data_IF_132816503018
#
_entry.id   IF_132816503018
#
_cell.length_a   1.000
_cell.length_b   1.000
_cell.length_c   1.000
_cell.angle_alpha   90.00
_cell.angle_beta   90.00
_cell.angle_gamma   90.00
#
_symmetry.space_group_name_H-M   'P 1'
#
loop_
_entity.id
_entity.type
_entity.pdbx_description
1 polymer ?
#
# COMPACT_ATOMS: atom_id res chain seq x y z
N UNK A 1 11.03 10.05 26.90
CA UNK A 1 11.22 11.47 25.73
C UNK A 1 11.95 10.47 24.24
N UNK A 2 11.34 9.72 23.28
CA UNK A 2 11.83 8.98 22.36
C UNK A 2 12.89 9.92 21.44
N UNK A 3 14.16 8.98 21.25
CA UNK A 3 14.54 9.83 19.96
C UNK A 3 14.46 9.84 19.03
N UNK A 4 14.39 11.41 17.95
CA UNK A 4 14.03 11.37 16.66
C UNK A 4 14.67 10.01 15.54
N UNK A 5 15.45 9.12 15.95
CA UNK A 5 15.81 8.09 15.08
C UNK A 5 15.04 6.85 15.78
N UNK A 6 14.63 6.85 16.72
CA UNK A 6 13.21 5.89 16.95
C UNK A 6 11.99 6.03 16.45
N UNK A 7 11.81 7.23 16.18
CA UNK A 7 10.47 7.84 15.30
C UNK A 7 10.46 7.29 14.14
N UNK A 8 11.82 7.75 13.56
CA UNK A 8 11.20 7.65 12.31
C UNK A 8 11.48 5.89 11.78
N UNK A 9 12.00 5.38 12.64
CA UNK A 9 12.48 3.79 12.11
C UNK A 9 10.95 3.23 12.75
N UNK A 10 10.33 3.71 13.56
CA UNK A 10 8.88 2.65 14.10
C UNK A 10 8.49 3.18 12.74
N UNK A 11 8.25 4.60 12.13
CA UNK A 11 7.18 5.19 10.80
C UNK A 11 7.16 4.17 9.94
N UNK A 12 8.89 3.88 9.87
CA UNK A 12 9.07 3.11 8.43
C UNK A 12 8.93 2.08 8.45
N UNK A 13 9.16 1.29 9.69
CA UNK A 13 8.76 -0.27 9.99
C UNK A 13 7.31 -0.67 9.60
N UNK A 14 6.80 0.44 10.61
CA UNK A 14 5.04 0.20 10.09
C UNK A 14 4.50 0.35 8.93
N UNK A 15 5.13 1.64 8.31
CA UNK A 15 4.88 1.79 7.09
C UNK A 15 4.95 0.32 5.78
N UNK A 16 5.99 0.05 6.36
CA UNK A 16 6.81 -1.48 5.09
C UNK A 16 5.75 -2.42 5.50
N UNK A 17 5.35 -3.10 6.99
CA UNK A 17 4.41 -3.49 7.45
C UNK A 17 2.83 -3.44 6.46
N UNK A 18 2.41 -2.24 6.82
CA UNK A 18 1.28 -1.93 6.08
C UNK A 18 1.33 -1.88 4.10
N UNK A 19 2.47 -1.55 3.83
CA UNK A 19 2.54 -1.64 2.69
C UNK A 19 2.43 -3.77 1.92
N UNK A 20 3.24 -4.13 2.91
CA UNK A 20 2.97 -5.50 2.40
C UNK A 20 1.87 -6.35 2.64
N UNK A 21 0.66 -6.20 3.88
CA UNK A 21 -0.29 -5.91 3.84
C UNK A 21 -1.62 -5.56 2.96
N UNK A 22 -1.17 -4.41 2.32
CA UNK A 22 -1.88 -3.74 1.33
C UNK A 22 -1.45 -4.59 -0.24
N UNK A 23 -0.50 -4.67 -0.18
CA UNK A 23 0.03 -5.90 -1.75
C UNK A 23 -0.63 -7.31 -1.91
N UNK A 24 -0.40 -8.02 -0.66
CA UNK A 24 -1.05 -9.56 -0.40
C UNK A 24 -2.53 -9.15 -0.06
N UNK A 25 -3.64 -8.41 0.63
CA UNK A 25 -4.87 -7.80 0.38
C UNK A 25 -5.13 -7.41 -0.98
N UNK A 26 -4.20 -6.87 -1.99
CA UNK A 26 -4.97 -6.37 -3.62
C UNK A 26 -4.67 -8.16 -4.33
N UNK A 27 -3.26 -8.71 -3.48
CA UNK A 27 -3.06 -9.91 -4.52
C UNK A 27 -4.24 -10.94 -4.20
N UNK A 28 -4.67 -11.35 -3.19
CA UNK A 28 -6.00 -12.30 -2.64
C UNK A 28 -6.99 -11.60 -3.36
N UNK A 29 -7.38 -10.34 -3.60
CA UNK A 29 -8.46 -10.18 -4.23
C UNK A 29 -8.43 -9.81 -5.85
N UNK A 30 -6.90 -10.09 -6.68
CA UNK A 30 -6.77 -10.35 -8.13
C UNK A 30 -6.67 -11.51 -8.43
N UNK A 31 -6.12 -12.68 -7.79
CA UNK A 31 -5.69 -13.64 -8.01
C UNK A 31 -6.75 -15.29 -7.19
N UNK A 32 -7.45 -14.83 -6.22
CA UNK A 32 -7.92 -15.47 -5.70
C UNK A 32 -9.44 -15.10 -5.16
N UNK A 33 -9.87 -14.11 -5.02
CA UNK A 33 -11.21 -13.61 -5.11
C UNK A 33 -11.43 -12.85 -6.50
N UNK A 34 -10.73 -13.26 -8.08
CA UNK A 34 -11.00 -12.46 -9.09
C UNK A 34 -11.77 -12.21 -9.53
N UNK A 35 -12.46 -10.94 -10.47
CA UNK A 35 -13.72 -10.26 -10.34
C UNK A 35 -14.41 -11.19 -11.32
N UNK A 36 -15.39 -11.89 -11.06
CA UNK A 36 -15.88 -12.49 -12.13
C UNK A 36 -16.57 -10.84 -12.75
N UNK A 37 -16.50 -11.13 -14.18
CA UNK A 37 -17.00 -10.21 -14.95
C UNK A 37 -18.75 -10.08 -14.91
N UNK A 38 -18.83 -9.30 -14.06
CA UNK A 38 -20.45 -8.72 -14.12
C UNK A 38 -20.87 -8.39 -12.20
N UNK A 39 -20.60 -6.91 -12.69
CA UNK A 39 -21.52 -6.10 -11.85
C UNK A 39 -22.61 -5.88 -12.47
N UNK A 40 -23.37 -7.60 -13.25
CA UNK A 40 -24.70 -7.58 -13.58
C UNK A 40 -24.58 -8.82 -14.25
N UNK A 41 -25.94 -10.07 -14.09
CA UNK A 41 -26.28 -11.20 -14.50
C UNK A 41 -25.60 -11.05 -15.88
N UNK A 42 -24.88 -11.69 -16.07
CA UNK A 42 -24.81 -12.30 -17.78
C UNK A 42 -25.58 -13.86 -17.11
N UNK A 43 -26.96 -13.50 -17.12
CA UNK A 43 -27.95 -14.32 -17.58
C UNK A 43 -27.46 -14.91 -19.44
N UNK A 44 -26.32 -15.80 -19.58
CA UNK A 44 -26.46 -16.27 -20.37
C UNK A 44 -25.59 -17.60 -20.37
N UNK A 45 -26.67 -18.70 -20.28
CA UNK A 45 -26.84 -19.99 -20.80
C UNK A 45 -26.52 -21.34 -19.71
N UNK A 46 -27.91 -21.35 -20.03
CA UNK A 46 -28.90 -23.12 -19.16
C UNK A 46 -27.71 -23.84 -19.00
N UNK A 47 -27.73 -23.95 -17.73
CA UNK A 47 -27.64 -25.48 -17.36
C UNK A 47 -25.87 -25.39 -16.61
N UNK A 48 -26.65 -25.65 -15.19
CA UNK A 48 -25.08 -26.04 -13.85
C UNK A 48 -24.77 -25.80 -13.38
N UNK A 49 -24.78 -25.53 -11.95
CA UNK A 49 -23.80 -25.50 -10.99
C UNK A 49 -23.70 -24.28 -10.30
N UNK A 50 -24.25 -24.05 -9.57
CA UNK A 50 -24.13 -23.38 -7.94
C UNK A 50 -22.50 -22.22 -8.37
N UNK A 51 -23.30 -20.78 -8.79
CA UNK A 51 -22.27 -19.87 -8.25
C UNK A 51 -21.69 -19.78 -6.68
N UNK A 52 -20.98 -20.76 -6.90
CA UNK A 52 -19.80 -20.40 -5.82
C UNK A 52 -19.28 -19.33 -5.27
N UNK A 53 -20.27 -18.30 -4.73
CA UNK A 53 -19.88 -16.96 -3.46
C UNK A 53 -18.46 -17.64 -3.31
N UNK A 54 -17.20 -17.12 -3.74
CA UNK A 54 -15.70 -17.60 -3.93
C UNK A 54 -15.70 -16.72 -2.40
N UNK A 55 -16.23 -17.42 -1.11
CA UNK A 55 -15.78 -17.00 0.46
C UNK A 55 -14.20 -17.14 0.76
N UNK A 56 -13.17 -16.40 0.80
CA UNK A 56 -12.14 -16.95 1.44
C UNK A 56 -12.12 -16.25 2.83
N UNK A 57 -12.56 -17.21 4.24
CA UNK A 57 -12.44 -17.20 5.56
C UNK A 57 -13.74 -16.74 5.97
N UNK A 58 -14.71 -16.79 4.78
CA UNK A 58 -16.08 -16.46 5.20
C UNK A 58 -16.41 -15.16 4.62
N UNK A 59 -15.48 -14.21 4.57
CA UNK A 59 -15.42 -13.06 3.90
C UNK A 59 -15.59 -13.14 2.18
N UNK A 60 -16.50 -12.14 2.05
CA UNK A 60 -16.53 -11.37 0.59
C UNK A 60 -15.69 -10.79 0.02
N UNK A 61 -15.63 -11.04 -1.44
CA UNK A 61 -14.93 -9.90 -1.90
C UNK A 61 -15.08 -8.79 -1.41
N UNK A 62 -15.91 -8.16 -0.87
CA UNK A 62 -16.47 -6.59 -0.82
C UNK A 62 -16.04 -6.51 0.85
N UNK A 63 -16.08 -7.61 1.22
CA UNK A 63 -15.65 -7.42 3.16
C UNK A 63 -13.76 -7.22 2.33
N UNK A 64 -13.46 -8.00 1.94
CA UNK A 64 -11.72 -8.00 1.23
C UNK A 64 -11.31 -6.47 0.65
N UNK A 65 -12.13 -6.09 0.35
CA UNK A 65 -12.40 -4.50 -1.04
C UNK A 65 -12.20 -3.53 0.42
N UNK A 66 -13.02 -3.58 1.75
CA UNK A 66 -12.94 -2.32 2.65
C UNK A 66 -11.95 -2.69 3.51
N UNK A 67 -11.57 -3.95 3.54
CA UNK A 67 -10.27 -3.82 4.57
C UNK A 67 -9.29 -3.39 3.46
N UNK A 68 -8.98 -3.87 2.31
CA UNK A 68 -7.97 -2.96 1.40
C UNK A 68 -8.06 -1.73 1.39
N UNK A 69 -9.28 -1.42 1.44
CA UNK A 69 -9.09 0.65 1.44
C UNK A 69 -8.72 1.11 2.93
N UNK A 70 -9.47 0.66 3.47
CA UNK A 70 -8.87 1.09 5.11
C UNK A 70 -7.06 1.03 5.27
N UNK A 71 -6.71 -0.08 5.10
CA UNK A 71 -5.43 -0.17 4.64
C UNK A 71 -4.73 0.63 3.85
N UNK A 72 -5.42 1.14 2.67
CA UNK A 72 -4.63 2.41 1.63
C UNK A 72 -4.41 3.74 2.52
N UNK A 73 -5.75 3.74 3.08
CA UNK A 73 -6.23 5.17 3.73
C UNK A 73 -5.33 5.03 4.59
N UNK A 74 -4.76 4.24 5.55
CA UNK A 74 -3.76 4.13 6.81
C UNK A 74 -2.50 4.68 5.88
N UNK A 75 -1.90 3.97 4.73
CA UNK A 75 -0.84 3.64 4.19
C UNK A 75 -0.55 5.06 3.91
N UNK A 76 -1.28 6.32 3.51
CA UNK A 76 -1.79 7.17 2.84
C UNK A 76 -1.44 8.30 3.96
N UNK A 77 -1.94 8.24 5.35
CA UNK A 77 -1.38 8.76 6.25
C UNK A 77 0.28 8.59 6.50
N UNK A 78 0.51 7.31 6.94
CA UNK A 78 2.13 6.95 6.88
C UNK A 78 2.72 7.32 6.10
N UNK A 79 2.47 7.78 4.63
CA UNK A 79 3.08 8.08 3.69
C UNK A 79 3.68 9.56 3.57
N UNK A 80 2.63 10.26 4.10
CA UNK A 80 2.24 11.79 3.88
C UNK A 80 3.80 12.21 5.70
N UNK A 81 3.05 11.46 6.43
CA UNK A 81 3.73 11.68 7.77
C UNK A 81 5.45 11.42 7.37
N UNK A 82 5.89 9.64 6.44
CA UNK A 82 7.15 9.42 6.28
C UNK A 82 7.90 10.55 5.88
N UNK A 83 7.16 11.22 4.55
CA UNK A 83 7.77 12.23 3.88
C UNK A 83 8.19 13.47 4.66
N UNK A 84 7.39 13.56 5.60
CA UNK A 84 7.50 15.32 6.38
C UNK A 84 8.65 15.17 7.68
N UNK A 85 8.67 13.49 7.71
CA UNK A 85 9.35 12.91 9.31
C UNK A 85 11.37 13.52 7.95
N UNK A 86 11.35 12.80 6.81
CA UNK A 86 12.43 12.68 5.80
C UNK A 86 12.52 13.91 5.51
N UNK A 87 12.34 14.95 5.63
CA UNK A 87 11.81 16.30 4.60
C UNK A 87 13.49 16.54 4.45
N UNK A 88 13.90 16.59 5.36
CA UNK A 88 15.43 17.21 5.58
C UNK A 88 16.58 15.95 5.13
N UNK A 89 16.28 15.28 4.68
CA UNK A 89 17.35 14.33 3.98
C UNK A 89 17.06 14.54 2.68
N UNK A 90 15.24 14.59 2.30
CA UNK A 90 15.13 14.99 0.66
C UNK A 90 15.88 16.11 0.20
N UNK A 91 15.66 17.18 0.62
CA UNK A 91 16.10 18.51 0.96
C UNK A 91 17.67 18.68 0.42
N UNK A 92 18.38 17.84 1.07
CA UNK A 92 20.17 17.53 0.84
C UNK A 92 20.38 16.47 0.05
N UNK A 93 19.50 15.66 -0.50
CA UNK A 93 19.57 14.94 -1.45
C UNK A 93 19.12 15.25 -3.11
N UNK A 94 17.94 16.02 -2.91
CA UNK A 94 17.75 16.99 -4.21
C UNK A 94 18.48 17.96 -4.57
N UNK A 95 19.59 18.43 -3.44
CA UNK A 95 20.75 19.15 -3.66
C UNK A 95 21.59 18.67 -4.00
N UNK A 96 21.54 17.58 -3.41
CA UNK A 96 22.96 17.12 -4.40
C UNK A 96 23.01 16.52 -5.93
N UNK A 97 21.65 16.16 -5.76
CA UNK A 97 20.96 15.55 -7.63
C UNK A 97 21.58 16.62 -8.58
N UNK A 98 21.15 17.93 -8.20
CA UNK A 98 20.72 19.09 -8.56
C UNK A 98 22.49 20.05 -8.91
N UNK A 99 23.45 19.17 -8.79
CA UNK A 99 24.69 18.99 -9.01
C UNK A 99 25.33 20.28 -8.12
N UNK A 100 25.05 20.98 -7.06
CA UNK A 100 25.84 21.86 -6.09
C UNK A 100 26.39 21.02 -5.35
N UNK A 101 26.85 19.74 -5.84
CA UNK A 101 29.08 19.43 -5.60
C UNK A 101 29.47 20.82 -4.88
N UNK A 102 29.66 21.17 -4.19
CA UNK A 102 30.73 22.05 -3.89
C UNK A 102 32.03 21.39 -3.85
N UNK A 103 32.61 22.38 -4.80
CA UNK A 103 34.19 22.07 -5.28
C UNK A 103 34.40 22.20 -4.00
N UNK A 104 35.11 21.09 -3.75
CA UNK A 104 36.33 20.98 -2.64
C UNK A 104 37.58 21.27 -2.89
N UNK A 105 37.49 22.99 -3.10
CA UNK A 105 38.89 23.35 -3.36
C UNK A 105 39.85 23.41 -2.23
N UNK A 106 40.32 22.03 -2.30
CA UNK A 106 41.48 21.50 -1.29
C UNK A 106 42.62 22.85 -2.00
N UNK A 107 43.01 23.92 -0.84
CA UNK A 107 44.70 24.10 -0.95
C UNK A 107 45.18 23.27 -0.43
#
# INVERSE_FOLDING_TARGET
>A
MMKRGTLNFVVDLVSFIDLVCLALTGFIMKYILPPGTGGRGRVLHEGRGVEQIKELWSMTRHQWGDIHFYLALLFLILMVAHIILHWGWIKSYLKSLLGMSRKRTGL
#
